data_IF_001766829070
#
_entry.id   IF_001766829070
#
_cell.length_a   1.000
_cell.length_b   1.000
_cell.length_c   1.000
_cell.angle_alpha   90.00
_cell.angle_beta   90.00
_cell.angle_gamma   90.00
#
_symmetry.space_group_name_H-M   'P 1'
#
loop_
_entity.id
_entity.type
_entity.pdbx_description
1 polymer ?
#
# COMPACT_ATOMS: atom_id res chain seq x y z
N UNK A 1 0.19 17.48 0.84
CA UNK A 1 0.81 17.33 -0.41
C UNK A 1 2.88 17.18 -0.19
N UNK A 2 3.22 17.70 0.44
CA UNK A 2 4.57 17.43 0.97
C UNK A 2 4.97 16.18 0.87
N UNK A 3 4.04 15.27 1.28
CA UNK A 3 4.05 13.44 1.18
C UNK A 3 3.63 13.07 0.29
N UNK A 4 2.79 13.18 -0.61
CA UNK A 4 2.38 13.21 -2.19
C UNK A 4 3.57 13.15 -2.85
N UNK A 5 4.16 14.45 -2.52
CA UNK A 5 5.48 14.69 -3.34
C UNK A 5 6.82 13.75 -3.28
N UNK A 6 6.74 13.45 -2.02
CA UNK A 6 7.96 12.85 -1.80
C UNK A 6 7.91 11.33 -2.05
N UNK A 7 6.13 10.62 -1.86
CA UNK A 7 6.35 9.37 -2.96
C UNK A 7 6.81 9.59 -4.69
N UNK A 8 5.51 10.48 -5.26
CA UNK A 8 6.07 10.86 -6.83
C UNK A 8 7.47 10.85 -7.18
N UNK A 9 8.48 11.52 -6.00
CA UNK A 9 9.80 11.78 -6.54
C UNK A 9 10.83 10.45 -6.09
N UNK A 10 10.12 9.49 -5.47
CA UNK A 10 10.44 8.32 -5.24
C UNK A 10 10.64 7.26 -6.37
N UNK A 11 9.39 7.43 -6.78
CA UNK A 11 8.48 6.64 -7.84
C UNK A 11 9.78 7.51 -9.28
N UNK A 12 10.41 8.34 -9.31
CA UNK A 12 11.06 9.17 -10.50
C UNK A 12 12.59 8.79 -10.49
N UNK A 13 13.15 7.93 -8.74
CA UNK A 13 14.51 8.67 -8.67
C UNK A 13 15.16 9.71 -8.11
N UNK A 14 14.89 10.59 -8.44
CA UNK A 14 15.11 12.04 -8.31
C UNK A 14 16.29 12.32 -6.67
N UNK A 15 17.00 11.84 -6.31
CA UNK A 15 18.02 11.94 -5.28
C UNK A 15 17.58 13.59 -4.73
N UNK A 16 17.60 14.67 -5.78
CA UNK A 16 17.90 15.91 -5.42
C UNK A 16 16.74 16.08 -4.91
N UNK A 17 15.43 15.89 -5.05
CA UNK A 17 14.33 16.37 -4.82
C UNK A 17 13.90 15.28 -3.20
N UNK A 18 14.02 14.46 -3.39
CA UNK A 18 14.14 13.77 -2.10
C UNK A 18 14.81 14.16 -0.48
N UNK A 19 16.03 14.53 -1.27
CA UNK A 19 16.57 15.34 -0.31
C UNK A 19 15.92 17.17 0.22
N UNK A 20 15.36 17.64 -0.58
CA UNK A 20 14.21 18.38 -0.40
C UNK A 20 13.27 17.98 0.41
N UNK A 21 12.33 17.14 -0.23
CA UNK A 21 11.49 16.57 0.46
C UNK A 21 11.68 16.08 2.11
N UNK A 22 12.30 15.05 2.31
CA UNK A 22 12.45 14.62 3.49
C UNK A 22 13.42 15.76 4.37
N UNK A 23 13.71 16.93 3.69
CA UNK A 23 14.10 18.03 4.50
C UNK A 23 12.95 18.66 5.26
N UNK A 24 12.29 18.84 4.53
CA UNK A 24 11.14 19.84 4.17
C UNK A 24 10.24 19.02 5.50
N UNK A 25 9.98 17.77 5.07
CA UNK A 25 8.91 16.90 6.29
C UNK A 25 9.62 16.55 7.44
N UNK A 26 10.98 16.49 7.57
CA UNK A 26 11.78 16.42 9.04
C UNK A 26 11.26 17.85 9.63
N UNK A 27 11.39 19.46 8.83
CA UNK A 27 11.31 19.97 9.34
C UNK A 27 9.78 20.57 9.67
N UNK A 28 8.72 20.12 9.41
CA UNK A 28 7.48 20.25 9.55
C UNK A 28 7.09 19.48 10.55
N UNK A 29 7.48 18.01 10.54
CA UNK A 29 7.03 17.45 11.85
C UNK A 29 7.55 18.18 12.89
N UNK A 30 8.83 18.41 12.87
CA UNK A 30 9.30 19.26 14.65
C UNK A 30 8.57 20.37 14.73
N UNK A 31 7.75 21.12 14.16
CA UNK A 31 7.28 22.17 14.67
C UNK A 31 6.21 22.22 15.91
N UNK A 32 5.40 20.85 15.70
CA UNK A 32 4.76 20.74 17.15
C UNK A 32 4.53 19.46 16.84
N UNK A 33 4.37 18.83 18.05
CA UNK A 33 4.09 17.30 18.18
C UNK A 33 2.79 16.55 17.38
N UNK A 34 1.59 17.36 17.23
CA UNK A 34 0.29 17.35 16.45
C UNK A 34 1.34 16.85 15.24
N UNK A 35 2.16 18.09 14.36
CA UNK A 35 2.49 18.34 13.12
C UNK A 35 3.52 17.00 12.39
N UNK A 36 4.21 16.28 13.84
CA UNK A 36 5.19 15.05 14.19
C UNK A 36 4.14 14.28 13.86
N UNK A 37 3.45 13.95 15.23
CA UNK A 37 2.45 12.80 14.41
C UNK A 37 1.40 12.34 13.39
N UNK A 38 1.14 13.66 12.55
CA UNK A 38 0.23 13.85 11.71
C UNK A 38 1.48 13.40 9.92
N UNK A 39 2.69 13.54 10.21
CA UNK A 39 3.36 13.46 9.17
C UNK A 39 3.49 11.86 9.33
N UNK A 40 3.97 11.92 10.30
CA UNK A 40 4.52 9.86 10.69
C UNK A 40 3.23 9.15 10.11
N UNK A 41 2.16 9.33 10.98
CA UNK A 41 0.90 8.54 10.11
C UNK A 41 0.61 8.78 8.63
N UNK A 42 0.55 10.00 8.08
CA UNK A 42 0.43 10.06 6.72
C UNK A 42 1.22 9.14 5.88
N UNK A 43 3.01 9.36 6.47
CA UNK A 43 4.30 8.60 5.86
C UNK A 43 3.83 7.12 6.19
N UNK A 44 3.05 6.46 7.19
CA UNK A 44 3.21 4.89 7.08
C UNK A 44 1.75 4.26 6.65
N UNK A 45 0.87 5.35 6.87
CA UNK A 45 -0.55 5.30 5.68
C UNK A 45 -0.24 4.99 3.85
N UNK A 46 1.13 6.09 3.64
CA UNK A 46 1.17 6.41 2.28
C UNK A 46 2.26 5.46 1.64
N UNK A 47 2.97 4.73 2.69
CA UNK A 47 3.90 3.37 2.40
C UNK A 47 2.68 2.12 2.26
N UNK A 48 1.83 2.39 3.06
CA UNK A 48 1.49 1.08 2.59
C UNK A 48 0.07 0.78 1.94
N UNK A 49 -0.48 1.94 1.50
CA UNK A 49 -1.51 2.06 0.46
C UNK A 49 -1.23 1.69 -1.34
N UNK A 50 -1.81 1.00 -1.78
CA UNK A 50 -2.09 0.86 -2.89
C UNK A 50 -0.84 0.76 -3.82
N UNK A 51 -0.56 1.30 -5.11
CA UNK A 51 0.61 1.19 -5.71
C UNK A 51 1.69 2.06 -5.31
N UNK A 52 1.97 2.87 -4.31
CA UNK A 52 2.94 2.97 -3.07
C UNK A 52 3.81 1.95 -2.65
N UNK A 53 2.60 0.95 -2.41
CA UNK A 53 3.45 -0.25 -1.29
C UNK A 53 4.46 -0.92 -2.06
N UNK A 54 4.33 -0.70 -3.58
CA UNK A 54 4.99 -1.49 -4.76
C UNK A 54 6.78 -0.57 -4.98
N UNK A 55 6.84 0.30 -4.48
CA UNK A 55 8.22 1.20 -4.21
C UNK A 55 9.00 -0.08 -3.25
N UNK A 56 7.72 -0.89 -2.03
CA UNK A 56 8.73 -1.20 -1.08
C UNK A 56 8.29 -2.51 -0.94
N UNK A 57 7.92 -2.98 -2.43
CA UNK A 57 7.97 -4.64 -2.18
C UNK A 57 7.03 -5.69 -2.42
N UNK A 58 5.71 -4.47 -2.19
CA UNK A 58 4.45 -5.22 -2.16
C UNK A 58 3.91 -5.63 -3.45
N UNK A 59 3.79 -6.74 -3.84
CA UNK A 59 2.85 -7.23 -5.35
C UNK A 59 1.56 -6.78 -5.01
N UNK A 60 1.41 -5.51 -5.94
CA UNK A 60 -0.31 -5.28 -5.83
C UNK A 60 -1.07 -6.86 -5.76
N UNK A 61 -1.66 -6.20 -4.33
CA UNK A 61 -3.00 -6.98 -4.01
C UNK A 61 -3.94 -6.66 -5.66
N UNK A 62 -4.00 -7.67 -6.60
CA UNK A 62 -5.37 -7.72 -7.40
C UNK A 62 -6.48 -7.61 -6.13
N UNK A 63 -7.14 -6.10 -6.13
CA UNK A 63 -8.07 -5.91 -5.41
C UNK A 63 -9.17 -7.55 -6.31
N UNK A 64 -9.43 -8.93 -5.82
CA UNK A 64 -10.06 -9.14 -6.33
C UNK A 64 -11.64 -9.14 -5.66
N UNK A 65 -12.02 -7.92 -5.69
CA UNK A 65 -13.43 -7.39 -4.94
C UNK A 65 -13.73 -6.68 -6.74
N UNK A 66 -14.93 -7.05 -7.38
CA UNK A 66 -15.64 -6.35 -8.14
C UNK A 66 -16.37 -4.84 -7.63
N UNK A 67 -15.16 -4.11 -7.94
CA UNK A 67 -15.38 -2.42 -7.73
C UNK A 67 -16.19 -2.36 -9.05
N UNK A 68 -17.76 -1.80 -8.68
CA UNK A 68 -18.28 -1.21 -9.68
C UNK A 68 -17.66 -0.25 -10.46
N UNK A 69 -16.53 0.03 -10.44
CA UNK A 69 -16.18 1.73 -10.83
C UNK A 69 -14.87 1.79 -11.79
N UNK A 70 -13.88 0.78 -11.99
CA UNK A 70 -12.99 1.17 -12.70
C UNK A 70 -13.22 0.64 -14.26
N UNK A 71 -14.12 1.02 -14.95
CA UNK A 71 -14.52 0.46 -16.44
C UNK A 71 -13.77 2.19 -17.24
N UNK A 72 -13.07 2.64 -16.65
CA UNK A 72 -12.64 4.07 -16.73
C UNK A 72 -11.31 4.24 -18.21
N UNK A 73 -10.53 3.24 -18.52
CA UNK A 73 -9.66 3.25 -19.20
C UNK A 73 -8.90 2.64 -20.82
N UNK A 74 -9.82 1.18 -20.79
CA UNK A 74 -9.76 0.79 -22.06
C UNK A 74 -11.55 0.94 -22.52
N UNK A 75 -11.78 1.87 -22.97
CA UNK A 75 -13.41 1.70 -23.97
C UNK A 75 -13.09 0.77 -25.03
N UNK A 76 -13.07 -0.34 -24.53
CA UNK A 76 -12.73 -2.09 -25.14
C UNK A 76 -14.29 -1.47 -26.40
N UNK A 77 -14.56 -1.13 -27.42
CA UNK A 77 -15.88 -0.92 -28.14
C UNK A 77 -16.21 -2.24 -28.25
N UNK A 78 -17.70 -2.00 -27.53
CA UNK A 78 -18.51 -3.29 -27.54
C UNK A 78 -18.80 -3.81 -29.32
N UNK A 79 -18.36 -3.17 -30.00
CA UNK A 79 -19.32 -3.70 -31.43
C UNK A 79 -17.69 -3.93 -32.30
N UNK A 80 -16.79 -4.02 -31.72
CA UNK A 80 -15.28 -4.50 -32.05
C UNK A 80 -15.07 -5.89 -31.24
N UNK A 81 -15.87 -6.25 -29.80
CA UNK A 81 -15.62 -7.07 -29.46
C UNK A 81 -17.02 -8.27 -29.86
N UNK A 82 -18.04 -7.61 -30.36
CA UNK A 82 -18.96 -8.25 -31.26
C UNK A 82 -18.50 -8.70 -32.45
N UNK A 83 -18.31 -7.79 -33.36
CA UNK A 83 -17.44 -8.32 -34.67
C UNK A 83 -16.90 -9.71 -34.55
N UNK A 84 -15.72 -9.69 -33.44
CA UNK A 84 -14.46 -10.93 -33.34
C UNK A 84 -15.60 -12.01 -33.01
N UNK A 85 -16.44 -11.53 -32.19
CA UNK A 85 -17.90 -13.22 -31.93
C UNK A 85 -18.71 -13.69 -33.49
N UNK A 86 -18.50 -12.91 -33.82
CA UNK A 86 -19.67 -13.25 -34.96
C UNK A 86 -18.86 -13.99 -36.02
N UNK A 87 -17.70 -13.27 -36.50
CA UNK A 87 -16.57 -13.31 -37.60
C UNK A 87 -16.41 -15.37 -37.63
N UNK A 88 -16.18 -15.60 -36.26
CA UNK A 88 -15.68 -16.95 -35.51
C UNK A 88 -17.08 -18.28 -35.12
N UNK A 89 -18.01 -18.06 -35.34
CA UNK A 89 -19.13 -18.55 -35.39
C UNK A 89 -19.35 -19.19 -37.08
N UNK A 90 -18.63 -20.36 -37.09
CA UNK A 90 -19.18 -20.54 -38.15
C UNK A 90 -20.05 -21.91 -38.09
N UNK A 91 -21.27 -21.82 -37.92
CA UNK A 91 -22.19 -23.08 -37.71
C UNK A 91 -22.30 -23.50 -39.44
N UNK A 92 -21.43 -24.00 -39.93
CA UNK A 92 -21.93 -24.74 -41.66
C UNK A 92 -22.88 -25.57 -41.09
N UNK A 93 -24.56 -25.18 -41.22
CA UNK A 93 -25.28 -25.91 -41.53
C UNK A 93 -26.52 -26.02 -40.29
N UNK A 94 -26.82 -25.53 -39.17
CA UNK A 94 -27.74 -26.15 -38.40
C UNK A 94 -28.27 -24.56 -37.62
N UNK A 95 -30.09 -24.79 -37.33
CA UNK A 95 -30.79 -23.55 -36.75
C UNK A 95 -31.19 -23.99 -35.47
N UNK A 96 -29.63 -24.37 -34.87
CA UNK A 96 -29.17 -24.93 -33.52
C UNK A 96 -28.60 -23.57 -32.82
N UNK A 97 -29.32 -23.77 -31.42
CA UNK A 97 -28.20 -23.15 -30.29
C UNK A 97 -26.43 -23.75 -30.16
N UNK A 98 -25.86 -22.03 -29.35
CA UNK A 98 -25.07 -22.35 -29.11
C UNK A 98 -24.23 -23.56 -28.28
N UNK A 99 -23.18 -24.06 -28.45
CA UNK A 99 -22.98 -25.11 -28.27
C UNK A 99 -22.30 -25.11 -25.83
N UNK A 100 -22.66 -23.84 -25.56
CA UNK A 100 -22.29 -23.64 -24.41
C UNK A 100 -23.23 -22.93 -23.52
N UNK A 101 -23.65 -23.23 -22.44
CA UNK A 101 -24.85 -22.20 -21.89
C UNK A 101 -24.53 -20.67 -21.24
N UNK A 102 -23.35 -20.45 -21.86
CA UNK A 102 -22.55 -19.06 -21.24
C UNK A 102 -20.90 -19.27 -20.76
N UNK A 103 -20.62 -18.19 -20.30
CA UNK A 103 -18.93 -18.50 -20.00
C UNK A 103 -19.07 -17.85 -18.51
N UNK A 104 -18.55 -18.51 -17.48
CA UNK A 104 -18.56 -18.24 -16.58
C UNK A 104 -17.25 -16.60 -15.95
N UNK A 105 -17.41 -15.90 -15.87
CA UNK A 105 -16.30 -15.26 -15.89
C UNK A 105 -16.04 -14.49 -16.77
N UNK A 106 -14.86 -13.49 -17.20
CA UNK A 106 -13.74 -13.15 -18.17
C UNK A 106 -13.33 -13.50 -19.15
N UNK A 107 -13.34 -15.23 -18.71
CA UNK A 107 -12.39 -16.38 -19.19
C UNK A 107 -10.78 -16.07 -18.57
N UNK A 108 -10.05 -16.87 -19.23
CA UNK A 108 -8.41 -17.19 -19.47
C UNK A 108 -8.13 -15.66 -18.42
N UNK A 109 -7.49 -15.62 -17.55
CA UNK A 109 -6.54 -14.32 -16.49
C UNK A 109 -5.74 -14.09 -17.21
N UNK A 110 -5.36 -13.04 -17.72
CA UNK A 110 -4.04 -12.55 -18.26
C UNK A 110 -2.97 -12.42 -17.58
N UNK A 111 -1.86 -12.99 -17.80
CA UNK A 111 -0.86 -13.13 -16.48
C UNK A 111 -0.27 -11.80 -16.13
N UNK A 112 -0.38 -11.62 -14.26
CA UNK A 112 -0.01 -10.42 -14.36
C UNK A 112 1.52 -10.27 -15.01
N UNK A 113 1.71 -8.73 -15.70
CA UNK A 113 3.11 -8.36 -15.92
C UNK A 113 3.85 -8.28 -14.93
N UNK A 114 5.35 -8.79 -15.98
CA UNK A 114 6.56 -8.64 -14.67
C UNK A 114 6.98 -7.54 -15.03
N UNK A 115 6.46 -7.01 -13.51
CA UNK A 115 6.78 -5.94 -13.27
C UNK A 115 7.15 -5.55 -11.47
N UNK A 116 8.26 -6.67 -11.25
CA UNK A 116 8.92 -6.38 -10.80
C UNK A 116 10.20 -5.89 -10.60
N UNK A 117 10.43 -4.45 -9.53
CA UNK A 117 10.82 -3.68 -9.16
C UNK A 117 12.51 -5.03 -9.07
N UNK A 118 13.73 -4.18 -9.67
CA UNK A 118 15.33 -4.62 -9.08
C UNK A 118 15.28 -4.67 -7.44
N UNK A 119 16.21 -5.39 -6.66
CA UNK A 119 16.24 -5.98 -5.81
C UNK A 119 16.95 -4.49 -5.23
N UNK A 120 18.12 -4.43 -5.26
CA UNK A 120 18.46 -3.05 -5.09
C UNK A 120 17.76 -1.71 -4.97
N UNK A 121 17.49 -1.05 -5.27
CA UNK A 121 16.18 -0.63 -5.91
C UNK A 121 15.40 -0.63 -4.91
N UNK A 122 14.45 -1.53 -4.58
CA UNK A 122 13.69 -1.47 -3.14
C UNK A 122 14.61 -1.22 -2.18
N UNK A 123 15.80 -1.83 -1.40
CA UNK A 123 16.92 -2.07 -0.34
C UNK A 123 16.85 -0.08 -0.71
N UNK A 124 17.72 0.58 -1.45
CA UNK A 124 17.55 2.28 -1.04
C UNK A 124 16.06 2.60 -1.03
N UNK A 125 14.88 1.90 -1.39
CA UNK A 125 13.71 2.41 -0.99
C UNK A 125 13.50 2.69 0.16
N UNK A 126 13.36 1.43 0.96
CA UNK A 126 13.27 0.87 2.45
C UNK A 126 14.65 2.26 3.10
N UNK A 127 15.78 2.18 3.14
CA UNK A 127 16.57 2.64 3.22
C UNK A 127 16.44 4.24 3.40
N UNK A 128 16.24 4.62 2.48
CA UNK A 128 15.31 6.28 2.51
C UNK A 128 14.58 6.47 2.78
N UNK A 129 13.11 5.76 3.10
CA UNK A 129 12.11 6.05 3.86
C UNK A 129 12.24 5.83 5.34
N UNK A 130 13.22 4.79 5.53
CA UNK A 130 13.23 4.45 7.21
C UNK A 130 14.46 5.72 7.56
N UNK A 131 15.30 5.94 6.95
CA UNK A 131 16.00 7.41 7.32
C UNK A 131 15.08 8.55 7.47
N UNK A 132 14.02 8.56 6.55
CA UNK A 132 13.24 9.61 6.77
C UNK A 132 12.27 9.49 8.00
N UNK A 133 11.50 8.54 8.53
CA UNK A 133 11.17 8.02 9.78
C UNK A 133 12.08 8.49 10.72
N UNK A 134 13.04 8.00 11.14
CA UNK A 134 13.97 8.24 11.77
C UNK A 134 14.35 9.56 12.44
N UNK A 135 14.49 10.08 11.14
CA UNK A 135 14.75 12.08 11.63
C UNK A 135 13.33 12.72 11.63
N UNK A 136 11.96 12.10 11.44
CA UNK A 136 10.87 12.73 11.81
C UNK A 136 10.78 12.10 13.32
N UNK A 137 10.87 11.41 13.65
CA UNK A 137 10.97 10.63 14.99
C UNK A 137 11.38 11.01 16.49
N UNK A 138 13.05 11.87 15.88
CA UNK A 138 14.11 12.61 16.49
C UNK A 138 13.63 13.56 17.54
N UNK A 139 12.69 14.01 16.80
CA UNK A 139 11.81 15.14 17.13
C UNK A 139 13.29 17.11 16.89
N UNK A 140 12.87 18.00 16.84
CA UNK A 140 13.36 19.04 16.33
C UNK A 140 13.33 19.74 18.29
N UNK A 141 15.22 19.95 18.77
CA UNK A 141 15.40 20.36 19.46
C UNK A 141 15.19 21.13 20.36
N UNK A 142 13.71 20.61 20.73
CA UNK A 142 13.14 21.52 22.05
C UNK A 142 12.40 20.45 23.30
N UNK A 143 13.77 19.51 23.22
CA UNK A 143 13.65 18.53 25.04
C UNK A 143 14.81 19.68 25.85
N UNK A 144 14.44 19.74 27.08
CA UNK A 144 15.58 20.46 27.79
C UNK A 144 16.83 19.78 28.58
N UNK A 145 16.76 18.41 27.95
CA UNK A 145 17.44 17.18 28.04
C UNK A 145 18.83 16.99 26.92
N UNK A 146 19.95 16.95 27.27
CA UNK A 146 20.98 17.02 26.48
C UNK A 146 20.44 15.88 25.53
N UNK A 147 20.84 16.41 23.86
CA UNK A 147 20.30 15.54 22.95
C UNK A 147 20.81 14.35 22.51
N UNK A 148 20.18 13.09 23.13
CA UNK A 148 20.99 12.27 22.24
C UNK A 148 20.78 12.01 20.79
N UNK A 149 21.62 12.81 20.04
CA UNK A 149 21.55 12.70 18.45
C UNK A 149 20.52 11.60 18.03
N UNK A 150 20.93 10.10 18.94
CA UNK A 150 20.08 9.01 18.44
C UNK A 150 18.99 8.26 18.98
N UNK A 151 18.49 9.30 20.14
CA UNK A 151 17.29 9.28 20.63
C UNK A 151 15.71 9.11 19.88
N UNK A 152 15.45 7.91 19.68
CA UNK A 152 14.05 8.41 19.24
C UNK A 152 12.54 8.25 19.92
N UNK A 153 12.22 9.67 19.62
CA UNK A 153 10.97 9.98 21.16
C UNK A 153 10.04 9.26 20.91
N UNK A 154 9.31 8.69 22.28
CA UNK A 154 8.58 7.49 22.27
C UNK A 154 7.53 7.84 21.89
N UNK A 155 6.26 8.85 22.24
CA UNK A 155 5.78 9.24 21.54
C UNK A 155 5.69 9.23 20.47
N UNK A 156 6.75 9.45 19.06
CA UNK A 156 7.01 9.19 17.86
C UNK A 156 6.81 7.51 17.66
N UNK A 157 7.76 7.32 18.34
CA UNK A 157 7.41 5.57 17.82
C UNK A 157 6.19 5.08 17.95
N UNK A 158 5.50 5.62 19.26
CA UNK A 158 3.97 5.14 19.79
C UNK A 158 2.69 5.25 18.36
N UNK A 159 3.42 6.82 17.65
CA UNK A 159 2.64 7.38 16.29
C UNK A 159 3.06 6.21 15.52
N UNK A 160 3.99 5.83 15.26
CA UNK A 160 4.33 4.69 13.81
C UNK A 160 3.39 3.81 14.57
N UNK A 161 3.93 3.15 15.54
CA UNK A 161 2.99 1.93 15.73
C UNK A 161 1.34 1.59 15.88
N UNK A 162 0.70 2.77 16.34
CA UNK A 162 -0.49 3.51 16.23
C UNK A 162 -0.69 3.03 14.89
N UNK A 163 -0.34 3.92 14.14
CA UNK A 163 -0.88 4.04 12.48
C UNK A 163 -0.43 2.71 11.77
N UNK A 164 0.92 2.10 12.18
CA UNK A 164 0.88 0.46 11.55
C UNK A 164 -0.21 -0.83 11.83
N UNK A 165 -0.91 -0.47 13.15
CA UNK A 165 -2.32 -1.29 13.41
C UNK A 165 -3.23 -1.11 13.17
N UNK A 166 -3.39 0.27 12.96
CA UNK A 166 -4.63 0.59 12.65
C UNK A 166 -4.68 0.66 10.65
N UNK A 167 -3.54 0.48 10.06
CA UNK A 167 -3.45 0.36 8.41
C UNK A 167 -3.42 -1.13 8.83
N UNK A 168 -2.74 -2.69 9.05
CA UNK A 168 -2.96 -3.32 9.21
C UNK A 168 -4.01 -4.19 9.49
N UNK A 169 -4.22 -3.70 10.96
CA UNK A 169 -5.58 -4.82 11.55
C UNK A 169 -6.47 -3.56 12.25
N UNK A 170 -7.51 -2.91 11.50
CA UNK A 170 -8.39 -1.53 12.26
C UNK A 170 -9.26 -2.18 13.58
N UNK A 171 -9.78 -3.63 13.47
CA UNK A 171 -10.81 -4.15 14.25
C UNK A 171 -9.40 -3.92 15.34
N UNK A 172 -8.32 -4.28 15.34
CA UNK A 172 -7.65 -4.38 16.63
C UNK A 172 -7.03 -2.96 17.35
N UNK A 173 -7.23 -2.49 16.38
CA UNK A 173 -7.15 -0.70 16.99
C UNK A 173 -7.61 -0.71 18.28
N UNK A 174 -6.97 -0.04 19.40
CA UNK A 174 -7.07 0.62 20.58
C UNK A 174 -7.67 -0.89 21.19
N UNK A 175 -7.61 -2.21 20.81
CA UNK A 175 -7.55 -3.08 21.93
C UNK A 175 -6.89 -3.27 23.26
N UNK A 176 -6.90 -4.43 24.22
CA UNK A 176 -6.53 -4.46 25.25
C UNK A 176 -4.94 -4.88 25.43
N UNK A 177 -4.13 -4.16 26.04
CA UNK A 177 -3.05 -4.57 26.08
C UNK A 177 -2.40 -6.11 26.45
N UNK A 178 -3.60 -6.88 27.59
CA UNK A 178 -3.11 -7.47 28.10
C UNK A 178 -3.51 -8.73 27.19
N UNK A 179 -2.32 -9.58 27.10
CA UNK A 179 -2.73 -10.66 26.02
C UNK A 179 -3.85 -12.05 27.28
N UNK A 180 -4.27 -12.09 25.92
CA UNK A 180 -5.45 -13.36 26.25
C UNK A 180 -4.75 -14.50 26.20
N UNK A 181 -5.86 -15.27 27.11
CA UNK A 181 -5.48 -16.62 27.23
C UNK A 181 -5.61 -17.93 25.66
N UNK A 182 -4.79 -18.78 25.27
CA UNK A 182 -4.62 -19.69 24.36
C UNK A 182 -6.22 -19.73 23.63
N UNK A 183 -7.10 -20.29 24.64
CA UNK A 183 -8.40 -20.53 23.90
C UNK A 183 -9.00 -19.65 22.96
N UNK A 184 -8.59 -18.19 23.59
CA UNK A 184 -9.67 -17.40 23.05
C UNK A 184 -8.57 -17.05 21.44
N UNK A 185 -7.29 -17.02 20.89
CA UNK A 185 -6.75 -17.30 19.79
C UNK A 185 -8.12 -18.32 18.38
N UNK A 186 -8.49 -19.25 19.09
CA UNK A 186 -9.54 -19.70 18.29
C UNK A 186 -10.53 -19.29 17.37
N UNK A 187 -10.74 -18.11 18.35
CA UNK A 187 -12.00 -17.12 17.96
C UNK A 187 -11.52 -15.63 16.92
N UNK A 188 -10.18 -15.52 16.39
CA UNK A 188 -9.42 -14.91 15.77
C UNK A 188 -8.72 -15.36 15.15
N UNK A 189 -8.47 -16.61 14.28
CA UNK A 189 -8.14 -17.09 13.80
C UNK A 189 -8.13 -16.12 12.37
N UNK A 190 -9.33 -15.59 11.37
CA UNK A 190 -9.15 -15.10 10.32
C UNK A 190 -8.94 -13.69 10.43
N UNK A 191 -8.51 -13.11 11.72
CA UNK A 191 -8.12 -12.24 11.62
C UNK A 191 -6.47 -12.31 11.71
N UNK A 192 -6.34 -13.45 12.00
CA UNK A 192 -4.88 -13.56 12.40
C UNK A 192 -3.91 -14.25 11.09
N UNK A 193 -5.10 -14.67 10.47
CA UNK A 193 -4.67 -15.24 8.75
C UNK A 193 -4.47 -14.38 8.04
N UNK A 194 -5.23 -12.92 8.10
CA UNK A 194 -4.97 -11.43 7.10
C UNK A 194 -4.44 -10.39 7.56
N UNK A 195 -3.80 -10.56 9.17
CA UNK A 195 -2.43 -10.35 9.40
C UNK A 195 -1.40 -10.70 9.01
N UNK A 196 -1.40 -12.10 8.86
CA UNK A 196 0.04 -12.80 8.61
C UNK A 196 -0.12 -12.72 6.94
N UNK A 197 -0.73 -12.46 5.86
CA UNK A 197 -1.28 -12.37 4.53
C UNK A 197 -0.79 -10.85 4.24
N UNK A 198 -0.69 -9.98 5.00
CA UNK A 198 -0.32 -8.49 4.85
C UNK A 198 1.21 -8.65 5.23
N UNK A 199 1.96 -9.29 5.67
CA UNK A 199 2.89 -9.62 6.44
C UNK A 199 3.64 -10.60 5.75
N UNK A 200 3.55 -11.35 4.44
CA UNK A 200 3.57 -12.36 3.80
C UNK A 200 4.03 -11.76 2.14
#
# INVERSE_FOLDING_TARGET
AAIHQFFLVLRHQNAAGLCYGGRLLARLSAVSPAAGKAVLTQLVEGALRGGNAELFGATGEKTGGEEPGQEGKNAVSLLDINRRFTATVNFAGGVWSVFHAGVIGKGLKTPAGPGGREAEELECNLQIFLSLLLRCCRGGRFSPDPPSLLAIHPEAAKAVAAALVESVCPEAAGGELVWPPEEQARGTVERDLRICRRFR
#
